data_IF_392643186893
#
_entry.id   IF_392643186893
#
_cell.length_a   1.000
_cell.length_b   1.000
_cell.length_c   1.000
_cell.angle_alpha   90.00
_cell.angle_beta   90.00
_cell.angle_gamma   90.00
#
_symmetry.space_group_name_H-M   'P 1'
#
loop_
_entity.id
_entity.type
_entity.pdbx_description
1 polymer ?
#
# COMPACT_ATOMS: atom_id res chain seq x y z
N UNK A 1 -6.58 -7.70 -15.86
CA UNK A 1 -6.98 -6.72 -15.20
C UNK A 1 -8.28 -6.25 -16.62
N UNK A 2 -7.53 -5.99 -18.10
CA UNK A 2 -8.76 -5.66 -19.19
C UNK A 2 -9.13 -6.58 -19.64
N UNK A 3 -8.86 -8.45 -19.74
CA UNK A 3 -10.03 -9.00 -19.82
C UNK A 3 -10.79 -9.48 -18.78
N UNK A 4 -10.53 -9.14 -17.34
CA UNK A 4 -10.86 -9.80 -16.44
C UNK A 4 -12.11 -8.87 -15.80
N UNK A 5 -11.85 -7.71 -16.21
CA UNK A 5 -13.25 -6.57 -16.14
C UNK A 5 -14.34 -6.72 -17.14
N UNK A 6 -14.16 -7.26 -18.30
CA UNK A 6 -15.23 -7.51 -19.46
C UNK A 6 -15.53 -8.58 -18.76
N UNK A 7 -15.09 -9.64 -18.30
CA UNK A 7 -15.58 -10.81 -17.81
C UNK A 7 -16.22 -10.99 -16.76
N UNK A 8 -15.91 -9.80 -15.27
CA UNK A 8 -17.02 -9.26 -14.28
C UNK A 8 -17.94 -9.03 -14.79
N UNK A 9 -18.25 -7.99 -15.54
CA UNK A 9 -19.28 -7.13 -16.68
C UNK A 9 -19.93 -8.32 -16.87
N UNK A 10 -19.72 -9.27 -17.76
CA UNK A 10 -20.60 -10.34 -18.39
C UNK A 10 -21.41 -11.31 -17.35
N UNK A 11 -20.65 -11.10 -16.35
CA UNK A 11 -20.97 -12.42 -15.04
C UNK A 11 -22.08 -11.18 -14.36
N UNK A 12 -22.15 -10.12 -14.57
CA UNK A 12 -23.00 -9.34 -13.54
C UNK A 12 -22.54 -8.34 -12.77
N UNK A 13 -21.48 -8.47 -12.36
CA UNK A 13 -20.56 -7.61 -11.47
C UNK A 13 -20.71 -6.21 -11.58
N UNK A 14 -21.44 -5.16 -10.68
CA UNK A 14 -20.94 -4.00 -10.74
C UNK A 14 -19.60 -3.72 -10.73
N UNK A 15 -19.17 -2.63 -11.31
CA UNK A 15 -18.14 -2.32 -11.48
C UNK A 15 -17.15 -1.82 -10.70
N UNK A 16 -17.53 -1.45 -9.33
CA UNK A 16 -17.33 -0.72 -8.18
C UNK A 16 -16.98 -2.00 -7.36
N UNK A 17 -17.09 -3.08 -7.91
CA UNK A 17 -17.32 -3.74 -6.85
C UNK A 17 -15.81 -5.02 -7.29
N UNK A 18 -15.47 -4.42 -8.80
CA UNK A 18 -13.78 -5.33 -9.54
C UNK A 18 -12.74 -5.72 -8.45
N UNK A 19 -12.51 -4.36 -7.81
CA UNK A 19 -11.15 -4.71 -6.93
C UNK A 19 -11.84 -5.69 -5.58
N UNK A 20 -12.52 -5.28 -5.20
CA UNK A 20 -13.24 -6.40 -4.39
C UNK A 20 -13.12 -7.91 -4.33
N UNK A 21 -13.69 -8.13 -5.67
CA UNK A 21 -13.25 -9.76 -6.40
C UNK A 21 -11.92 -10.27 -6.34
N UNK A 22 -10.57 -9.08 -6.96
CA UNK A 22 -9.45 -9.15 -7.07
C UNK A 22 -8.90 -8.91 -5.91
N UNK A 23 -9.01 -8.62 -4.48
CA UNK A 23 -8.71 -8.97 -3.60
C UNK A 23 -9.09 -9.98 -2.72
N UNK A 24 -10.31 -10.88 -3.19
CA UNK A 24 -10.56 -11.74 -2.81
C UNK A 24 -10.12 -13.16 -3.24
N UNK A 25 -9.52 -13.18 -4.50
CA UNK A 25 -8.43 -14.19 -5.00
C UNK A 25 -7.20 -13.60 -4.55
N UNK A 26 -6.69 -12.70 -4.07
CA UNK A 26 -5.46 -12.13 -3.53
C UNK A 26 -5.16 -12.42 -2.26
N UNK A 27 -6.42 -12.57 -1.34
CA UNK A 27 -6.53 -12.92 0.05
C UNK A 27 -5.30 -14.30 0.36
N UNK A 28 -5.30 -15.41 0.00
CA UNK A 28 -4.96 -16.74 0.02
C UNK A 28 -3.20 -16.48 0.11
N UNK A 29 -2.96 -15.67 -1.51
CA UNK A 29 -1.25 -15.48 -1.16
C UNK A 29 -0.68 -14.57 -0.59
N UNK A 30 -1.58 -13.24 -0.12
CA UNK A 30 -1.15 -12.21 1.12
C UNK A 30 -0.80 -12.84 2.43
N UNK A 31 -1.63 -13.99 2.56
CA UNK A 31 -1.90 -14.77 3.75
C UNK A 31 -0.57 -15.99 3.78
N UNK A 32 -0.19 -16.22 2.46
CA UNK A 32 0.85 -17.50 2.50
C UNK A 32 2.39 -16.40 2.55
N UNK A 33 2.64 -15.45 2.20
CA UNK A 33 3.84 -14.79 2.17
C UNK A 33 4.13 -13.58 3.37
N UNK A 34 2.91 -13.57 4.11
CA UNK A 34 2.63 -13.44 5.30
C UNK A 34 3.00 -13.88 6.49
N UNK A 35 2.83 -15.58 6.05
CA UNK A 35 3.41 -16.79 6.72
C UNK A 35 4.89 -16.88 6.71
N UNK A 36 5.10 -17.06 5.36
CA UNK A 36 6.18 -17.33 4.98
C UNK A 36 7.35 -16.07 5.84
N UNK A 37 7.24 -14.96 5.68
CA UNK A 37 7.66 -13.77 6.52
C UNK A 37 7.74 -13.63 7.82
N UNK A 38 6.36 -14.49 8.76
CA UNK A 38 6.75 -15.08 9.85
C UNK A 38 7.54 -15.81 10.59
N UNK A 39 7.60 -17.07 9.75
CA UNK A 39 8.08 -18.44 9.98
C UNK A 39 9.82 -18.12 9.81
N UNK A 40 10.22 -17.14 8.71
CA UNK A 40 11.62 -16.79 8.81
C UNK A 40 12.39 -16.12 9.62
N UNK A 41 13.30 -17.26 10.14
CA UNK A 41 13.85 -16.69 11.43
C UNK A 41 14.98 -15.44 11.71
N UNK A 42 15.47 -14.61 10.32
CA UNK A 42 16.15 -13.88 10.28
C UNK A 42 15.14 -12.57 9.48
N UNK A 43 13.69 -12.50 9.35
CA UNK A 43 12.91 -11.54 9.45
C UNK A 43 13.13 -10.38 10.47
N UNK A 44 13.86 -9.44 9.69
CA UNK A 44 13.78 -7.91 10.43
C UNK A 44 12.46 -7.01 10.13
N UNK A 45 12.19 -6.38 10.83
CA UNK A 45 11.59 -4.94 10.64
C UNK A 45 12.01 -4.60 9.73
N UNK A 46 11.02 -3.81 8.54
CA UNK A 46 11.49 -3.17 7.01
C UNK A 46 11.30 -1.72 7.26
N UNK A 47 13.06 -1.27 7.74
CA UNK A 47 12.82 0.35 8.32
C UNK A 47 13.66 0.92 7.05
N UNK A 48 12.82 1.59 5.96
CA UNK A 48 13.62 1.67 4.99
C UNK A 48 13.82 3.29 5.46
N UNK A 49 15.15 3.64 4.70
CA UNK A 49 15.59 5.63 4.37
C UNK A 49 14.84 6.31 3.63
N UNK A 50 14.96 7.50 3.85
CA UNK A 50 14.60 8.76 3.06
C UNK A 50 16.03 9.53 2.65
N UNK A 51 16.16 10.27 1.36
CA UNK A 51 17.02 11.02 1.48
C UNK A 51 16.59 12.26 1.51
N UNK A 52 17.55 13.08 2.57
CA UNK A 52 16.79 14.73 2.88
C UNK A 52 17.18 15.40 1.88
N UNK A 53 16.06 16.24 1.11
CA UNK A 53 16.61 16.94 0.35
C UNK A 53 15.53 18.25 0.51
N UNK A 54 15.13 18.45 2.15
CA UNK A 54 14.77 19.83 2.65
C UNK A 54 15.39 21.11 2.80
N UNK A 55 14.79 21.44 3.49
CA UNK A 55 15.53 22.89 4.51
C UNK A 55 16.37 22.49 5.00
N UNK A 56 17.53 23.27 5.21
CA UNK A 56 18.08 23.10 6.59
C UNK A 56 17.83 23.52 7.88
N UNK A 57 18.45 23.30 8.75
CA UNK A 57 17.52 24.29 10.06
C UNK A 57 17.51 25.74 10.36
N UNK A 58 16.51 25.76 10.73
CA UNK A 58 15.97 27.11 10.58
C UNK A 58 15.28 27.84 11.98
N UNK A 59 15.75 28.74 12.07
CA UNK A 59 15.30 29.26 13.76
C UNK A 59 13.52 29.29 13.70
N UNK A 60 12.64 29.01 14.98
CA UNK A 60 11.27 29.03 14.84
C UNK A 60 10.94 30.49 14.96
N UNK A 61 10.39 30.88 14.15
CA UNK A 61 9.65 32.49 13.91
C UNK A 61 8.12 32.61 14.52
N UNK A 62 7.99 33.13 15.88
CA UNK A 62 6.45 32.69 16.40
C UNK A 62 5.54 33.47 15.57
N UNK A 63 4.17 33.13 15.18
CA UNK A 63 2.78 33.60 14.72
C UNK A 63 3.00 34.87 13.99
N UNK A 64 3.01 35.64 15.44
CA UNK A 64 2.90 36.76 14.71
C UNK A 64 3.99 37.45 14.66
N UNK A 65 5.61 37.11 14.41
CA UNK A 65 6.28 37.23 13.48
C UNK A 65 6.61 36.89 11.95
N UNK A 66 5.52 35.85 11.71
CA UNK A 66 5.48 35.71 10.33
C UNK A 66 4.68 36.55 9.14
N UNK A 67 5.19 37.15 8.32
CA UNK A 67 4.76 38.55 7.37
C UNK A 67 3.61 37.53 6.50
#
# INVERSE_FOLDING_TARGET
DFYSGIIYRALGFPTNMFTVLFAIGRLPGWIAHWKEMMEDPGTKIGRPRQIYTGQLERQYVPIDKRA
#
